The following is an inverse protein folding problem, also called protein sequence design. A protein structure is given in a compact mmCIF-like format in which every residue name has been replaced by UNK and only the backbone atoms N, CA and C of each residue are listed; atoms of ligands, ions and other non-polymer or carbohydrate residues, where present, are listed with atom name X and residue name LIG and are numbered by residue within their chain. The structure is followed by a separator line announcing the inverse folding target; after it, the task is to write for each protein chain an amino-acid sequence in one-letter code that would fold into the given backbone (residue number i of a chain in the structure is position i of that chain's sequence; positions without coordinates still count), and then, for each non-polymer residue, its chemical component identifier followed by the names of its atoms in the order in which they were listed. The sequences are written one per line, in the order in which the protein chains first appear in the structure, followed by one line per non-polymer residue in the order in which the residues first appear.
data_IF_295515389852
#
_entry.id   IF_295515389852
#
_cell.length_a   1.000
_cell.length_b   1.000
_cell.length_c   1.000
_cell.angle_alpha   90.00
_cell.angle_beta   90.00
_cell.angle_gamma   90.00
#
_symmetry.space_group_name_H-M   'P 1'
#
loop_
_entity.id
_entity.type
_entity.pdbx_description
1 polymer ?
#
# COMPACT_ATOMS: atom_id res chain seq x y z
N UNK A 1 10.07 -11.21 -20.25
CA UNK A 1 10.05 -11.87 -18.70
C UNK A 1 8.36 -12.14 -19.00
N UNK A 2 7.56 -10.18 -18.85
CA UNK A 2 6.32 -11.07 -18.42
C UNK A 2 6.06 -11.42 -19.77
N UNK A 3 6.00 -10.59 -20.84
CA UNK A 3 5.19 -11.17 -22.02
C UNK A 3 6.15 -12.49 -22.52
N UNK A 4 6.99 -13.16 -22.30
CA UNK A 4 7.26 -14.84 -22.53
C UNK A 4 6.97 -15.38 -21.37
N UNK A 5 5.86 -14.99 -20.66
CA UNK A 5 5.22 -15.67 -19.64
C UNK A 5 6.56 -16.43 -18.38
N UNK A 6 7.68 -16.05 -18.17
CA UNK A 6 8.39 -17.14 -17.70
C UNK A 6 8.37 -16.67 -16.27
N UNK A 7 8.54 -15.26 -16.13
CA UNK A 7 8.00 -14.97 -14.25
C UNK A 7 7.54 -13.51 -14.76
N UNK A 8 7.06 -13.21 -13.68
CA UNK A 8 6.04 -11.63 -13.37
C UNK A 8 4.95 -11.84 -14.10
N UNK A 9 4.41 -10.43 -13.60
CA UNK A 9 2.53 -10.14 -14.19
C UNK A 9 2.39 -8.71 -14.49
N UNK A 10 1.56 -8.38 -14.65
CA UNK A 10 1.53 -6.48 -14.91
C UNK A 10 1.45 -6.18 -13.98
N UNK A 11 0.48 -6.87 -12.77
CA UNK A 11 1.02 -6.26 -11.27
C UNK A 11 2.01 -5.99 -10.66
N UNK A 12 3.32 -7.10 -11.41
CA UNK A 12 4.75 -6.63 -10.31
C UNK A 12 5.19 -5.35 -11.22
N UNK A 13 4.73 -5.23 -12.33
CA UNK A 13 5.32 -4.02 -12.86
C UNK A 13 4.47 -2.82 -12.97
N UNK A 14 3.93 -2.74 -12.99
CA UNK A 14 3.40 -1.52 -12.13
C UNK A 14 3.57 -1.54 -10.69
N UNK A 15 3.28 -2.46 -9.53
CA UNK A 15 4.26 -1.88 -8.32
C UNK A 15 5.31 -1.30 -8.43
N UNK A 16 6.60 -1.69 -9.09
CA UNK A 16 7.79 -1.19 -9.50
C UNK A 16 7.95 0.03 -9.95
N UNK A 17 6.57 0.66 -11.33
CA UNK A 17 7.02 1.18 -11.93
C UNK A 17 5.87 2.40 -11.80
N UNK A 18 4.85 2.61 -11.29
CA UNK A 18 4.05 3.29 -11.31
C UNK A 18 3.37 3.30 -9.57
N UNK A 19 2.80 2.64 -8.91
CA UNK A 19 2.25 2.81 -7.56
C UNK A 19 2.23 1.29 -6.93
N UNK A 20 2.02 0.80 -5.26
CA UNK A 20 2.12 -0.26 -5.03
C UNK A 20 0.25 -0.73 -4.70
N UNK A 21 -0.31 0.90 -4.08
CA UNK A 21 -1.74 0.58 -4.13
C UNK A 21 -2.12 0.29 -2.85
N UNK A 22 -3.34 -0.41 -2.86
CA UNK A 22 -4.04 -0.40 -1.34
C UNK A 22 -3.35 -1.73 -0.86
N UNK A 23 -3.05 -1.46 0.64
CA UNK A 23 -2.70 -3.01 1.29
C UNK A 23 -3.53 -3.32 2.34
N UNK A 24 -3.52 -4.56 2.05
CA UNK A 24 -4.79 -5.00 3.27
C UNK A 24 -4.31 -6.16 3.81
N UNK A 25 -5.13 -6.10 4.91
CA UNK A 25 -4.96 -6.82 6.41
C UNK A 25 -5.97 -7.88 6.26
N UNK A 26 -5.62 -9.25 6.31
CA UNK A 26 -6.90 -10.38 6.08
C UNK A 26 -8.56 -9.98 5.29
N UNK A 27 -7.84 -9.48 4.03
CA UNK A 27 -8.50 -8.96 3.11
C UNK A 27 -9.68 -7.63 3.49
N UNK A 28 -8.82 -7.25 4.73
CA UNK A 28 -9.61 -5.59 4.81
C UNK A 28 -8.54 -4.39 4.95
N UNK A 29 -9.29 -3.39 4.64
CA UNK A 29 -8.38 -2.08 4.88
C UNK A 29 -7.61 -2.22 6.36
N UNK A 30 -6.69 -1.03 6.57
CA UNK A 30 -6.12 -1.42 7.70
C UNK A 30 -6.97 -0.96 9.02
N UNK A 31 -7.13 -1.63 10.01
CA UNK A 31 -7.98 -1.49 11.31
C UNK A 31 -7.75 -0.57 11.83
N UNK A 32 -8.80 -0.12 12.23
CA UNK A 32 -8.36 1.19 13.69
C UNK A 32 -8.42 0.65 14.76
N UNK A 33 -7.42 0.72 15.43
CA UNK A 33 -7.10 0.55 16.79
C UNK A 33 -8.02 1.30 17.79
N UNK A 34 -8.60 1.34 19.32
CA UNK A 34 -9.01 1.15 20.27
C UNK A 34 -8.70 2.55 20.39
N UNK A 35 -7.63 3.14 20.26
CA UNK A 35 -7.25 4.64 20.02
C UNK A 35 -7.54 5.67 19.06
N UNK A 36 -8.37 5.17 17.96
CA UNK A 36 -9.21 5.87 16.99
C UNK A 36 -8.12 5.48 15.64
N UNK A 37 -6.99 5.34 16.11
CA UNK A 37 -5.84 5.29 14.94
C UNK A 37 -5.35 4.47 14.34
N UNK A 38 -5.01 4.06 12.74
CA UNK A 38 -4.76 3.24 12.61
C UNK A 38 -3.08 2.86 12.71
N UNK A 39 -2.19 3.63 12.50
CA UNK A 39 -0.79 3.81 13.39
C UNK A 39 -0.71 5.35 14.11
N UNK A 40 -0.16 5.08 15.26
CA UNK A 40 0.37 6.24 16.52
C UNK A 40 0.54 7.34 15.56
N UNK A 41 1.68 7.45 14.15
CA UNK A 41 2.13 8.56 13.35
C UNK A 41 0.51 9.13 12.99
N UNK A 42 -0.50 8.60 12.88
CA UNK A 42 -1.58 9.38 12.31
C UNK A 42 -2.53 10.08 12.75
N UNK A 43 -3.52 11.07 13.29
CA UNK A 43 -4.40 11.42 13.85
C UNK A 43 -5.74 10.30 14.18
N UNK A 44 -6.36 10.49 15.23
CA UNK A 44 -7.63 9.97 15.79
C UNK A 44 -8.45 9.61 14.53
N UNK A 45 -9.25 8.89 13.83
CA UNK A 45 -10.28 9.08 13.04
C UNK A 45 -9.72 9.78 11.43
N UNK A 46 -8.48 9.44 11.12
CA UNK A 46 -7.93 10.06 9.77
C UNK A 46 -8.40 9.60 8.06
N UNK A 47 -9.88 9.66 7.70
CA UNK A 47 -10.30 8.63 6.64
C UNK A 47 -9.32 8.94 5.18
N UNK A 48 -8.08 9.53 5.71
CA UNK A 48 -7.26 9.66 4.28
C UNK A 48 -6.63 8.07 3.69
N UNK A 49 -6.54 7.93 2.67
CA UNK A 49 -6.21 6.49 2.07
C UNK A 49 -4.75 6.23 2.82
N UNK A 50 -3.93 6.82 2.98
CA UNK A 50 -2.82 6.81 3.45
C UNK A 50 -2.94 6.27 4.85
N UNK A 51 -3.68 6.76 5.65
CA UNK A 51 -3.98 6.38 6.94
C UNK A 51 -5.18 4.95 7.14
N UNK A 52 -5.29 4.54 5.53
CA UNK A 52 -6.33 3.52 5.37
C UNK A 52 -5.07 2.36 4.96
N UNK A 53 -4.20 2.77 4.60
CA UNK A 53 -2.97 1.70 4.15
C UNK A 53 -2.80 1.37 2.55
N UNK A 54 -3.14 2.76 1.59
CA UNK A 54 -2.88 3.07 0.44
C UNK A 54 -1.74 3.56 0.41
N UNK A 55 -0.80 3.08 -0.66
CA UNK A 55 0.65 3.51 -0.74
C UNK A 55 0.71 3.63 -2.21
N UNK A 56 0.71 5.42 -2.50
CA UNK A 56 1.05 5.96 -3.73
C UNK A 56 3.09 5.42 -4.50
N UNK A 57 3.31 5.03 -3.40
CA UNK A 57 5.28 5.28 -3.78
C UNK A 57 5.06 4.08 -4.47
N UNK A 58 6.33 3.92 -5.20
CA UNK A 58 6.48 2.45 -5.79
C UNK A 58 7.80 2.30 -5.63
N UNK A 59 7.96 0.59 -6.07
CA UNK A 59 9.77 0.33 -5.46
C UNK A 59 10.99 0.68 -6.15
N UNK A 60 10.78 0.97 -7.57
CA UNK A 60 11.90 1.90 -7.92
C UNK A 60 12.44 3.32 -6.73
N UNK A 61 11.45 3.90 -6.76
CA UNK A 61 11.77 5.45 -5.91
C UNK A 61 11.97 5.22 -4.25
N UNK A 62 11.71 3.97 -4.30
CA UNK A 62 11.46 3.67 -2.56
C UNK A 62 10.43 4.27 -1.82
N UNK A 63 9.59 3.59 -1.08
CA UNK A 63 8.05 3.84 0.11
C UNK A 63 8.90 4.71 1.22
N UNK A 64 7.96 5.35 1.36
CA UNK A 64 7.71 6.83 2.43
C UNK A 64 7.70 5.94 3.73
N UNK A 65 8.33 5.41 4.66
CA UNK A 65 7.61 5.22 6.01
C UNK A 65 6.32 6.12 6.32
N UNK A 66 5.49 5.78 7.48
CA UNK A 66 4.36 6.13 7.83
C UNK A 66 4.48 6.05 8.95
#
# INVERSE_FOLDING_TARGET
MTISGAKGTNVNVSQISCCLGQQELEGRRVPVMISGKTLPSFRPYDHSARAGGFIGGRFLTGIKPQ
#
